data_IF_935419832274
#
_entry.id   IF_935419832274
#
_cell.length_a   1.000
_cell.length_b   1.000
_cell.length_c   1.000
_cell.angle_alpha   90.00
_cell.angle_beta   90.00
_cell.angle_gamma   90.00
#
_symmetry.space_group_name_H-M   'P 1'
#
loop_
_entity.id
_entity.type
_entity.pdbx_description
1 polymer ?
#
# COMPACT_ATOMS: atom_id res chain seq x y z
N UNK A 1 14.11 9.31 -5.91
CA UNK A 1 13.15 9.88 -5.22
C UNK A 1 11.93 9.09 -5.12
N UNK A 2 11.40 8.93 -3.71
CA UNK A 2 10.41 8.15 -3.15
C UNK A 2 8.98 8.55 -3.16
N UNK A 3 8.24 7.31 -2.90
CA UNK A 3 6.48 7.58 -3.91
C UNK A 3 5.73 8.48 -2.84
N UNK A 4 5.98 8.40 -1.58
CA UNK A 4 5.60 9.52 -0.55
C UNK A 4 5.61 10.28 -0.76
N UNK A 5 7.00 10.96 -1.34
CA UNK A 5 7.26 12.57 -1.56
C UNK A 5 6.27 12.92 -3.27
N UNK A 6 6.27 12.12 -4.30
CA UNK A 6 5.57 12.00 -5.26
C UNK A 6 4.14 11.90 -5.60
N UNK A 7 3.33 11.45 -4.26
CA UNK A 7 2.23 11.20 -4.13
C UNK A 7 1.19 12.13 -2.72
N UNK A 8 2.37 13.48 -2.16
CA UNK A 8 2.36 13.83 -1.18
C UNK A 8 1.66 13.70 0.06
N UNK A 9 1.68 12.24 0.05
CA UNK A 9 1.48 11.38 0.81
C UNK A 9 1.99 11.31 1.75
N UNK A 10 1.46 11.73 3.38
CA UNK A 10 2.76 11.31 4.30
C UNK A 10 2.30 9.61 4.79
N UNK A 11 3.41 8.46 4.15
CA UNK A 11 3.24 7.62 4.69
C UNK A 11 2.60 7.32 6.19
N UNK A 12 2.24 6.87 6.85
CA UNK A 12 2.11 6.69 8.29
C UNK A 12 3.00 5.79 8.25
N UNK A 13 3.54 5.98 9.94
CA UNK A 13 4.74 4.92 10.28
C UNK A 13 6.24 5.87 10.15
N UNK A 14 6.86 6.16 11.37
CA UNK A 14 8.37 6.37 11.41
C UNK A 14 9.05 5.60 10.14
N UNK A 15 8.79 4.38 9.36
CA UNK A 15 9.09 3.56 8.40
C UNK A 15 9.46 4.24 7.19
N UNK A 16 10.79 4.20 7.18
CA UNK A 16 11.64 4.34 5.55
C UNK A 16 10.71 3.76 4.53
N UNK A 17 9.82 3.30 4.02
CA UNK A 17 9.79 2.52 2.87
C UNK A 17 9.79 2.88 1.67
N UNK A 18 10.54 2.31 0.49
CA UNK A 18 10.79 2.83 -0.50
C UNK A 18 9.63 2.29 -1.75
N UNK A 19 8.54 1.63 -1.14
CA UNK A 19 7.13 1.14 -2.02
C UNK A 19 6.24 1.16 -1.37
N UNK A 20 4.97 1.07 -2.22
CA UNK A 20 3.76 0.98 -1.79
C UNK A 20 3.30 -0.62 -1.02
N UNK A 21 4.22 -1.34 -2.14
CA UNK A 21 3.34 -2.83 -1.87
C UNK A 21 4.10 -2.56 -0.48
N UNK A 22 5.54 -2.55 -0.63
CA UNK A 22 6.12 -2.72 1.13
C UNK A 22 5.40 -2.19 2.04
N UNK A 23 4.83 -1.07 2.43
CA UNK A 23 4.23 -0.75 3.30
C UNK A 23 2.87 -1.08 3.64
N UNK A 24 2.11 -1.40 2.34
CA UNK A 24 0.71 -2.14 2.33
C UNK A 24 0.72 -4.14 2.83
N UNK A 25 2.37 -4.35 2.77
CA UNK A 25 2.66 -5.48 3.48
C UNK A 25 3.19 -5.43 4.70
N UNK A 26 3.22 -4.38 5.37
CA UNK A 26 3.29 -4.46 7.09
C UNK A 26 2.03 -4.64 8.16
N UNK A 27 0.73 -4.26 7.27
CA UNK A 27 -0.84 -4.37 7.70
C UNK A 27 -0.93 -5.35 7.25
N UNK A 28 -0.49 -6.28 6.05
CA UNK A 28 -1.33 -7.31 5.46
C UNK A 28 -0.71 -8.43 5.90
N UNK A 29 0.48 -8.84 6.91
CA UNK A 29 1.31 -9.97 6.64
C UNK A 29 1.33 -10.89 5.97
N UNK A 30 0.64 -11.40 4.81
CA UNK A 30 1.14 -11.91 3.93
C UNK A 30 0.45 -10.93 2.56
N UNK A 31 0.66 -11.59 1.36
CA UNK A 31 0.48 -11.27 -0.03
C UNK A 31 -1.41 -10.88 -0.38
N UNK A 32 -1.88 -9.85 -0.16
CA UNK A 32 -3.14 -9.21 0.44
C UNK A 32 -3.45 -9.61 -1.52
N UNK A 33 -5.19 -10.74 -1.66
CA UNK A 33 -5.79 -11.20 -2.73
C UNK A 33 -6.54 -9.70 -3.34
N UNK A 34 -6.57 -9.54 -4.91
CA UNK A 34 -7.43 -9.06 -5.35
C UNK A 34 -8.61 -8.55 -4.77
N UNK A 35 -8.94 -7.43 -4.16
CA UNK A 35 -10.42 -6.65 -3.42
C UNK A 35 -10.28 -6.66 -2.38
N UNK A 36 -9.47 -7.32 -1.73
CA UNK A 36 -8.41 -6.42 -0.24
C UNK A 36 -8.46 -5.39 -0.20
N UNK A 37 -9.78 -4.69 0.85
CA UNK A 37 -9.28 -3.59 1.15
C UNK A 37 -8.45 -3.14 2.22
N UNK A 38 -7.30 -2.36 2.50
CA UNK A 38 -6.20 -2.21 3.51
C UNK A 38 -7.07 -0.49 3.78
N UNK A 39 -7.47 0.12 4.67
CA UNK A 39 -7.72 1.51 5.14
C UNK A 39 -6.31 1.69 6.66
N UNK A 40 -5.75 3.08 5.90
CA UNK A 40 -4.62 3.55 7.23
C UNK A 40 -5.00 5.54 7.35
N UNK A 41 -4.51 5.37 8.63
CA UNK A 41 -5.58 7.33 8.66
C UNK A 41 -6.82 7.66 7.71
N UNK A 42 -7.38 7.10 7.31
CA UNK A 42 -8.78 7.32 6.68
C UNK A 42 -8.52 7.20 4.75
N UNK A 43 -7.53 6.64 4.66
CA UNK A 43 -7.40 6.20 3.16
C UNK A 43 -7.41 4.53 2.88
N UNK A 44 -8.35 4.62 1.41
CA UNK A 44 -8.57 3.42 1.81
C UNK A 44 -7.69 2.63 0.41
N UNK A 45 -7.05 1.34 0.42
CA UNK A 45 -5.99 1.40 -0.78
C UNK A 45 -7.00 -0.26 -0.57
N UNK A 46 -7.10 -0.34 -1.89
CA UNK A 46 -8.02 -2.00 -2.61
C UNK A 46 -6.90 -2.32 -3.46
N UNK A 47 -6.85 -3.38 -3.34
CA UNK A 47 -5.63 -4.55 -3.94
C UNK A 47 -6.54 -4.49 -5.51
N UNK A 48 -6.10 -4.58 -6.85
CA UNK A 48 -6.83 -4.37 -7.89
C UNK A 48 -6.23 -6.06 -8.42
N UNK A 49 -4.54 -5.70 -8.31
CA UNK A 49 -3.79 -6.97 -8.66
C UNK A 49 -2.77 -7.36 -7.70
N UNK A 50 -2.29 -8.88 -7.69
CA UNK A 50 -1.30 -9.05 -6.96
C UNK A 50 -1.15 -10.80 -7.40
N UNK A 51 0.24 -10.87 -7.39
CA UNK A 51 0.92 -12.10 -7.50
C UNK A 51 1.36 -12.85 -6.02
N UNK A 52 1.34 -14.32 -5.40
CA UNK A 52 1.57 -14.53 -4.46
C UNK A 52 3.08 -14.31 -4.08
N UNK A 53 3.29 -13.26 -5.11
CA UNK A 53 5.04 -12.60 -4.41
C UNK A 53 4.97 -11.07 -4.34
N UNK A 54 3.92 -10.85 -4.86
CA UNK A 54 4.08 -8.94 -5.01
C UNK A 54 2.51 -8.20 -4.92
N UNK A 55 2.57 -7.10 -4.79
CA UNK A 55 0.90 -6.48 -4.88
C UNK A 55 2.02 -5.43 -6.37
N UNK A 56 0.97 -5.51 -7.50
CA UNK A 56 1.25 -5.00 -8.97
C UNK A 56 0.39 -3.66 -8.97
N UNK A 57 -0.68 -4.10 -8.30
CA UNK A 57 -1.53 -2.46 -8.38
C UNK A 57 -2.65 -2.45 -7.52
N UNK A 58 -2.99 -1.09 -6.95
CA UNK A 58 -3.87 -0.70 -5.97
C UNK A 58 -4.27 0.67 -6.62
N UNK A 59 -5.80 0.35 -6.08
CA UNK A 59 -6.50 1.73 -6.30
C UNK A 59 -6.56 2.29 -4.82
N UNK A 60 -6.35 3.70 -4.82
CA UNK A 60 -6.14 4.66 -3.43
C UNK A 60 -7.53 5.55 -3.36
N UNK A 61 -8.21 5.88 -2.71
CA UNK A 61 -9.46 6.71 -2.16
C UNK A 61 -9.12 7.62 -0.91
N UNK A 62 -9.70 8.42 -1.24
CA UNK A 62 -9.53 9.57 0.09
C UNK A 62 -10.64 10.48 0.40
#
# INVERSE_FOLDING_TARGET
MLLAEKLGLKLPGEGSYDTLSGFLLEFAREIPKPGTTIEVEGIKFTIQRATPQVIQEVQIRW
#
